data_IF_484059215587
#
_entry.id   IF_484059215587
#
_cell.length_a   1.000
_cell.length_b   1.000
_cell.length_c   1.000
_cell.angle_alpha   90.00
_cell.angle_beta   90.00
_cell.angle_gamma   90.00
#
_symmetry.space_group_name_H-M   'P 1'
#
loop_
_entity.id
_entity.type
_entity.pdbx_description
1 polymer ?
#
# COMPACT_ATOMS: atom_id res chain seq x y z
N UNK A 1 6.59 -54.97 80.32
CA UNK A 1 6.17 -55.90 79.58
C UNK A 1 4.76 -56.48 79.30
N UNK A 2 4.58 -57.09 78.33
CA UNK A 2 4.52 -57.14 76.68
C UNK A 2 3.16 -55.90 75.88
N UNK A 3 3.73 -55.76 75.02
CA UNK A 3 4.21 -55.62 73.77
C UNK A 3 3.70 -56.71 72.95
N UNK A 4 2.75 -56.60 72.05
CA UNK A 4 1.90 -56.98 70.57
C UNK A 4 2.48 -56.62 69.30
N UNK A 5 3.86 -56.78 69.12
CA UNK A 5 4.11 -56.61 67.62
C UNK A 5 3.07 -56.02 66.90
N UNK A 6 4.39 -55.14 65.92
CA UNK A 6 4.22 -54.45 64.84
C UNK A 6 5.00 -55.35 63.61
N UNK A 7 3.95 -56.46 63.08
CA UNK A 7 5.00 -57.16 62.09
C UNK A 7 4.72 -56.16 60.67
N UNK A 8 6.57 -56.31 60.38
CA UNK A 8 6.58 -54.80 59.55
C UNK A 8 6.06 -55.00 58.12
N UNK A 9 4.69 -54.21 57.89
CA UNK A 9 4.20 -54.40 56.04
C UNK A 9 6.27 -54.09 55.54
N UNK A 10 6.45 -54.85 54.68
CA UNK A 10 7.47 -54.93 53.80
C UNK A 10 8.21 -53.82 53.29
N UNK A 11 8.96 -52.73 53.44
CA UNK A 11 9.45 -51.99 52.76
C UNK A 11 10.44 -52.25 51.59
N UNK A 12 9.39 -53.01 50.78
CA UNK A 12 9.88 -53.25 49.18
C UNK A 12 9.63 -52.22 48.54
N UNK A 13 10.74 -50.92 48.73
CA UNK A 13 10.80 -49.98 47.10
C UNK A 13 9.59 -50.55 46.34
N UNK A 14 8.35 -49.72 46.26
CA UNK A 14 7.52 -50.09 44.89
C UNK A 14 8.63 -49.00 43.84
N UNK A 15 9.88 -49.74 43.72
CA UNK A 15 10.35 -49.27 42.42
C UNK A 15 9.56 -49.19 40.66
N UNK A 16 8.39 -47.22 40.68
CA UNK A 16 8.07 -47.63 39.52
C UNK A 16 8.11 -48.26 38.61
N UNK A 17 9.54 -47.91 38.39
CA UNK A 17 10.39 -49.05 37.27
C UNK A 17 9.77 -50.37 37.06
N UNK A 18 9.78 -51.05 38.49
CA UNK A 18 9.19 -52.82 38.17
C UNK A 18 7.57 -52.93 37.73
N UNK A 19 6.76 -51.67 38.37
CA UNK A 19 5.50 -51.46 37.79
C UNK A 19 5.31 -51.31 36.19
N UNK A 20 6.12 -50.46 36.06
CA UNK A 20 6.09 -49.77 34.69
C UNK A 20 6.39 -51.28 33.29
N UNK A 21 7.67 -52.01 33.77
CA UNK A 21 7.67 -52.98 32.95
C UNK A 21 7.10 -53.90 33.07
N UNK A 22 6.56 -54.16 34.44
CA UNK A 22 5.42 -55.96 34.53
C UNK A 22 4.41 -55.62 33.62
N UNK A 23 3.53 -54.32 33.81
CA UNK A 23 2.31 -53.82 33.43
C UNK A 23 2.45 -53.77 31.96
N UNK A 24 3.36 -53.34 31.28
CA UNK A 24 3.47 -53.09 30.03
C UNK A 24 3.75 -54.71 29.21
N UNK A 25 4.66 -55.56 29.94
CA UNK A 25 4.69 -57.17 29.40
C UNK A 25 3.60 -57.88 29.60
N UNK A 26 2.79 -57.60 31.14
CA UNK A 26 1.40 -58.11 30.98
C UNK A 26 0.40 -57.39 29.62
N UNK A 27 0.43 -56.29 29.43
CA UNK A 27 -0.68 -55.63 28.54
C UNK A 27 -0.13 -56.36 27.13
N UNK A 28 1.27 -56.43 26.78
CA UNK A 28 1.60 -57.33 25.36
C UNK A 28 1.02 -58.60 25.20
N UNK A 29 1.32 -59.07 26.47
CA UNK A 29 1.31 -60.40 26.23
C UNK A 29 -0.85 -60.68 26.26
N UNK A 30 -1.22 -59.59 27.13
CA UNK A 30 -2.55 -60.06 26.66
C UNK A 30 -3.48 -59.66 25.62
N UNK A 31 -2.63 -58.43 24.63
CA UNK A 31 -2.67 -58.45 23.63
C UNK A 31 -2.39 -59.21 22.56
N UNK A 32 -1.53 -59.97 22.94
CA UNK A 32 -0.72 -61.15 22.08
C UNK A 32 -1.92 -62.42 21.95
N UNK A 33 -2.43 -62.84 22.78
CA UNK A 33 -4.18 -63.76 23.04
C UNK A 33 -5.34 -63.05 22.94
N UNK A 34 -5.28 -61.98 21.94
CA UNK A 34 -6.43 -61.25 21.60
C UNK A 34 -7.49 -60.93 22.74
N UNK A 35 -7.06 -60.47 23.87
CA UNK A 35 -7.66 -59.96 25.08
C UNK A 35 -8.15 -58.30 24.69
N UNK A 36 -9.45 -58.41 24.59
CA UNK A 36 -10.17 -57.15 24.59
C UNK A 36 -9.19 -56.07 25.78
N UNK A 37 -9.11 -55.04 25.12
CA UNK A 37 -8.84 -53.24 25.80
C UNK A 37 -9.72 -53.51 27.41
N UNK A 38 -11.43 -53.79 27.20
CA UNK A 38 -11.85 -53.80 28.24
C UNK A 38 -11.52 -54.51 29.34
N UNK A 39 -11.13 -55.81 28.73
CA UNK A 39 -11.37 -56.88 29.60
C UNK A 39 -9.42 -56.67 30.19
N UNK A 40 -8.48 -56.41 29.78
CA UNK A 40 -6.97 -55.79 30.16
C UNK A 40 -7.18 -54.48 31.20
N UNK A 41 -8.52 -53.67 31.28
CA UNK A 41 -8.18 -52.82 32.16
C UNK A 41 -9.29 -53.48 33.21
N UNK A 42 -9.92 -54.05 33.42
CA UNK A 42 -11.01 -54.29 34.39
C UNK A 42 -9.60 -55.46 35.18
N UNK A 43 -8.71 -56.40 34.46
CA UNK A 43 -7.64 -56.89 34.85
C UNK A 43 -6.52 -56.51 35.76
N UNK A 44 -5.73 -55.03 34.90
CA UNK A 44 -5.03 -54.52 35.56
C UNK A 44 -5.60 -53.29 37.55
N UNK A 45 -6.99 -52.98 36.60
CA UNK A 45 -7.25 -52.27 37.70
C UNK A 45 -7.22 -53.17 39.58
N UNK A 46 -7.69 -54.68 39.14
CA UNK A 46 -7.67 -55.87 40.02
C UNK A 46 -6.06 -55.82 40.69
N UNK A 47 -5.25 -56.12 39.86
CA UNK A 47 -3.68 -56.10 40.45
C UNK A 47 -3.05 -55.04 41.17
N UNK A 48 -3.17 -54.07 40.47
CA UNK A 48 -3.14 -52.48 40.82
C UNK A 48 -1.97 -52.43 39.83
N UNK A 49 -1.97 -52.69 38.74
CA UNK A 49 -1.09 -52.58 37.59
C UNK A 49 -1.11 -50.83 37.00
N UNK A 50 -0.43 -50.28 35.83
CA UNK A 50 -0.39 -49.09 35.34
C UNK A 50 -2.10 -49.66 34.64
N UNK A 51 -2.37 -47.85 34.49
CA UNK A 51 -3.84 -48.10 33.34
C UNK A 51 -3.47 -48.60 31.78
N UNK A 52 -4.70 -49.27 31.26
CA UNK A 52 -4.39 -50.00 30.15
C UNK A 52 -3.64 -48.94 28.86
N UNK A 53 -4.14 -47.97 29.33
CA UNK A 53 -3.94 -46.49 28.42
C UNK A 53 -2.13 -46.26 28.30
N UNK A 54 -1.74 -45.79 29.71
CA UNK A 54 -0.48 -45.99 30.15
C UNK A 54 0.09 -47.07 29.64
N UNK A 55 -0.23 -48.23 29.97
CA UNK A 55 0.42 -49.67 29.79
C UNK A 55 0.71 -49.83 28.10
N UNK A 56 -0.39 -49.40 26.99
CA UNK A 56 -0.16 -49.12 25.58
C UNK A 56 0.32 -48.18 25.33
N UNK A 57 0.24 -47.27 25.49
CA UNK A 57 1.47 -45.94 24.96
C UNK A 57 3.12 -46.23 25.48
N UNK A 58 3.38 -47.28 26.61
CA UNK A 58 4.95 -47.59 26.91
C UNK A 58 4.99 -48.66 25.58
N UNK A 59 3.86 -49.37 26.00
CA UNK A 59 4.17 -50.67 24.81
C UNK A 59 4.54 -50.33 23.58
N UNK A 60 3.89 -49.07 22.98
CA UNK A 60 4.75 -48.83 21.28
C UNK A 60 5.76 -48.09 21.57
N UNK A 61 6.23 -47.25 22.48
CA UNK A 61 7.90 -47.21 22.95
C UNK A 61 8.87 -48.20 22.99
N UNK A 62 8.41 -49.33 23.65
CA UNK A 62 9.05 -50.44 23.78
C UNK A 62 9.00 -51.24 22.41
N UNK A 63 8.15 -51.13 21.43
CA UNK A 63 7.99 -51.68 20.20
C UNK A 63 8.71 -50.85 19.18
N UNK A 64 8.85 -49.52 19.78
CA UNK A 64 9.34 -48.65 18.20
C UNK A 64 10.91 -48.15 18.65
N UNK A 65 11.30 -49.31 19.08
CA UNK A 65 13.47 -49.45 19.57
C UNK A 65 13.65 -47.96 20.40
N UNK A 66 12.81 -47.55 20.73
CA UNK A 66 13.61 -46.03 21.97
C UNK A 66 13.62 -46.90 23.69
N UNK A 67 14.23 -47.93 23.63
CA UNK A 67 14.55 -48.43 25.02
C UNK A 67 14.66 -47.75 26.00
N UNK A 68 15.84 -47.00 25.85
CA UNK A 68 16.09 -45.57 26.97
C UNK A 68 15.34 -44.70 27.20
N UNK A 69 14.14 -44.14 26.33
CA UNK A 69 12.73 -43.85 26.60
C UNK A 69 12.12 -44.38 27.41
N UNK A 70 12.09 -45.53 27.33
CA UNK A 70 11.53 -46.69 28.27
C UNK A 70 11.72 -46.89 29.27
N UNK A 71 13.25 -46.96 29.47
CA UNK A 71 13.66 -46.79 30.79
C UNK A 71 13.73 -45.67 31.91
N UNK A 72 13.91 -44.86 30.95
CA UNK A 72 13.78 -43.37 31.35
C UNK A 72 12.66 -42.93 32.86
N UNK A 73 13.45 -42.84 33.88
CA UNK A 73 12.26 -42.29 35.09
C UNK A 73 11.65 -40.99 34.78
N UNK A 74 11.94 -40.27 33.38
CA UNK A 74 11.23 -38.97 33.42
C UNK A 74 11.56 -37.70 34.86
N UNK A 75 12.85 -37.41 34.81
CA UNK A 75 12.64 -36.18 35.55
C UNK A 75 12.76 -34.64 34.65
N UNK A 76 11.05 -34.43 34.44
CA UNK A 76 10.54 -33.82 33.25
C UNK A 76 8.60 -33.44 33.77
N UNK A 77 8.45 -32.18 33.64
CA UNK A 77 7.14 -32.07 33.87
C UNK A 77 5.72 -33.04 33.25
N UNK A 78 4.60 -33.13 33.82
CA UNK A 78 3.28 -34.02 32.89
C UNK A 78 3.97 -33.45 31.40
N UNK A 79 3.99 -34.44 30.49
CA UNK A 79 4.04 -34.40 29.21
C UNK A 79 2.22 -34.57 28.83
N UNK A 80 1.55 -33.53 29.23
CA UNK A 80 0.18 -33.33 28.43
C UNK A 80 0.51 -33.51 26.99
N UNK A 81 -0.30 -34.49 26.26
CA UNK A 81 -0.53 -34.31 25.15
C UNK A 81 -1.11 -33.17 24.71
N UNK A 82 -0.18 -32.38 23.26
CA UNK A 82 -1.04 -31.56 22.98
C UNK A 82 -2.18 -31.95 22.09
N UNK A 83 -3.03 -30.77 21.71
CA UNK A 83 -4.13 -31.35 20.86
C UNK A 83 -4.08 -31.91 19.81
N UNK A 84 -2.70 -31.82 19.04
CA UNK A 84 -2.29 -32.18 17.85
C UNK A 84 -1.55 -33.44 17.81
N UNK A 85 -1.47 -34.05 18.68
CA UNK A 85 -0.75 -35.02 19.17
C UNK A 85 -1.97 -36.12 19.20
N UNK A 86 -2.73 -35.82 19.31
CA UNK A 86 -4.54 -36.69 19.29
C UNK A 86 -5.14 -36.52 18.00
N UNK A 87 -4.83 -35.04 16.99
CA UNK A 87 -5.25 -35.07 15.85
C UNK A 87 -4.58 -34.60 14.70
N UNK A 88 -3.73 -35.12 14.37
CA UNK A 88 -2.98 -35.00 13.09
C UNK A 88 -3.16 -34.35 12.38
N UNK A 89 -4.46 -35.49 11.88
CA UNK A 89 -4.76 -34.59 10.47
C UNK A 89 -5.25 -33.57 10.42
N UNK A 90 -6.45 -32.96 11.63
CA UNK A 90 -6.31 -31.77 11.71
C UNK A 90 -5.19 -30.30 11.82
N UNK A 91 -4.37 -31.00 12.36
CA UNK A 91 -2.84 -30.37 11.89
C UNK A 91 -2.80 -29.95 10.70
N UNK A 92 -2.57 -30.92 9.86
CA UNK A 92 -2.18 -30.92 8.43
C UNK A 92 -3.30 -29.76 7.68
N UNK A 93 -4.08 -30.20 8.09
CA UNK A 93 -5.28 -29.28 7.48
C UNK A 93 -5.95 -27.75 7.51
N UNK A 94 -5.22 -27.40 8.80
CA UNK A 94 -5.06 -26.46 9.65
C UNK A 94 -4.18 -25.44 9.09
N UNK A 95 -2.96 -26.37 9.32
CA UNK A 95 -1.55 -25.93 8.30
C UNK A 95 -2.06 -25.13 7.16
N UNK A 96 -2.38 -26.23 6.31
CA UNK A 96 -2.60 -26.34 4.50
C UNK A 96 -3.29 -24.72 4.22
N UNK A 97 -4.67 -25.22 5.13
CA UNK A 97 -5.65 -23.56 5.25
C UNK A 97 -4.78 -22.52 5.57
N UNK A 98 -4.19 -22.31 5.92
CA UNK A 98 -3.38 -20.80 6.66
C UNK A 98 -2.46 -20.85 5.91
N UNK A 99 -1.09 -21.66 5.27
CA UNK A 99 -0.51 -20.81 3.93
C UNK A 99 -1.38 -20.72 2.86
N UNK A 100 -2.42 -21.59 2.50
CA UNK A 100 -3.39 -21.37 1.05
C UNK A 100 -3.74 -19.52 1.46
N UNK A 101 -4.48 -19.39 2.74
CA UNK A 101 -4.99 -18.17 2.80
C UNK A 101 -4.21 -16.90 3.23
N UNK A 102 -2.71 -17.59 3.53
CA UNK A 102 -1.35 -16.48 3.41
C UNK A 102 -1.25 -15.68 2.79
N UNK A 103 -1.49 -16.68 1.74
CA UNK A 103 -0.83 -16.52 0.15
C UNK A 103 -1.76 -15.95 -0.93
N UNK A 104 -3.11 -16.10 -0.23
CA UNK A 104 -4.06 -15.40 -1.34
C UNK A 104 -4.16 -13.38 -1.53
N UNK A 105 -4.26 -13.05 -2.50
CA UNK A 105 -4.16 -11.73 -3.04
C UNK A 105 -5.35 -11.13 -2.36
N UNK A 106 -5.93 -11.27 -2.07
CA UNK A 106 -7.08 -10.62 -0.97
C UNK A 106 -6.13 -10.17 0.49
N UNK A 107 -5.49 -10.67 0.80
CA UNK A 107 -5.04 -10.77 2.06
C UNK A 107 -5.36 -10.40 3.51
N UNK A 108 -6.55 -10.82 3.62
CA UNK A 108 -7.52 -10.64 4.79
C UNK A 108 -7.83 -11.82 5.65
N UNK A 109 -6.92 -12.68 5.59
CA UNK A 109 -6.73 -13.88 6.34
C UNK A 109 -6.51 -13.49 8.22
N UNK A 110 -7.43 -13.80 9.09
CA UNK A 110 -7.50 -13.63 10.71
C UNK A 110 -7.56 -14.61 11.38
N UNK A 111 -7.08 -14.82 12.11
CA UNK A 111 -6.84 -15.89 13.22
C UNK A 111 -8.28 -16.50 13.67
N UNK A 112 -9.31 -15.18 13.55
CA UNK A 112 -10.24 -16.02 14.01
C UNK A 112 -11.01 -17.14 12.87
N UNK A 113 -10.60 -17.08 11.54
CA UNK A 113 -11.22 -18.02 11.00
C UNK A 113 -10.59 -19.30 10.36
N UNK A 114 -9.18 -19.39 11.17
CA UNK A 114 -8.45 -20.72 11.88
C UNK A 114 -9.02 -21.45 13.16
N UNK A 115 -9.22 -20.77 13.93
CA UNK A 115 -10.00 -20.80 14.59
C UNK A 115 -11.65 -21.54 14.23
N UNK A 116 -12.26 -20.99 13.68
CA UNK A 116 -13.12 -21.33 13.17
C UNK A 116 -13.48 -22.79 11.96
N UNK A 117 -11.71 -23.06 11.65
CA UNK A 117 -11.76 -24.20 10.27
C UNK A 117 -11.65 -25.63 11.47
N UNK A 118 -10.58 -25.08 11.83
CA UNK A 118 -10.09 -25.94 13.00
C UNK A 118 -11.35 -26.91 14.12
N UNK A 119 -12.30 -26.10 14.23
CA UNK A 119 -13.75 -26.41 15.27
C UNK A 119 -14.28 -27.35 14.26
N UNK A 120 -14.69 -26.56 13.26
CA UNK A 120 -15.48 -27.56 12.18
C UNK A 120 -14.89 -29.03 11.73
N UNK A 121 -13.28 -28.77 11.06
CA UNK A 121 -12.69 -30.10 11.48
C UNK A 121 -13.14 -31.07 12.39
N UNK A 122 -12.80 -30.45 13.86
CA UNK A 122 -12.59 -31.44 14.50
C UNK A 122 -14.52 -32.36 15.23
N UNK A 123 -15.26 -31.25 14.74
CA UNK A 123 -16.65 -31.90 14.50
C UNK A 123 -17.01 -32.91 13.96
N UNK A 124 -16.73 -32.70 12.68
CA UNK A 124 -16.84 -33.56 11.21
C UNK A 124 -15.77 -34.90 11.32
N UNK A 125 -14.71 -34.64 12.21
CA UNK A 125 -13.87 -35.99 12.16
C UNK A 125 -14.37 -37.48 13.49
N UNK A 126 -14.69 -36.20 14.43
CA UNK A 126 -15.46 -36.81 15.86
C UNK A 126 -17.00 -37.17 15.39
N UNK A 127 -17.52 -36.67 14.70
CA UNK A 127 -18.72 -36.73 14.74
C UNK A 127 -19.90 -36.69 15.66
N UNK A 128 -19.09 -35.84 17.33
CA UNK A 128 -20.22 -35.20 18.16
C UNK A 128 -20.72 -34.00 17.40
N UNK A 129 -21.84 -33.84 18.15
CA UNK A 129 -22.95 -32.57 17.79
C UNK A 129 -21.99 -31.60 18.62
N UNK A 130 -22.10 -30.33 18.02
CA UNK A 130 -21.42 -28.95 18.77
C UNK A 130 -22.92 -28.29 19.35
N UNK A 131 -22.51 -28.01 20.96
CA UNK A 131 -23.46 -27.19 21.13
C UNK A 131 -23.52 -26.17 20.85
N UNK A 132 -23.90 -25.01 20.61
CA UNK A 132 -24.83 -23.25 20.27
C UNK A 132 -23.54 -22.56 21.39
N UNK A 133 -23.67 -23.17 22.62
CA UNK A 133 -23.08 -22.29 23.62
C UNK A 133 -21.58 -22.64 24.03
N UNK A 134 -20.96 -23.92 22.80
CA UNK A 134 -19.63 -24.17 23.73
C UNK A 134 -18.74 -23.47 22.29
N UNK A 135 -17.56 -23.18 23.83
CA UNK A 135 -16.24 -22.10 22.96
C UNK A 135 -15.58 -23.21 21.45
N UNK A 136 -15.16 -22.69 20.90
CA UNK A 136 -14.25 -22.75 19.86
C UNK A 136 -13.29 -23.96 20.57
N UNK A 137 -13.13 -25.18 20.62
CA UNK A 137 -12.17 -26.41 20.26
C UNK A 137 -10.95 -25.83 20.66
N UNK A 138 -10.45 -24.71 19.71
CA UNK A 138 -9.10 -24.53 20.00
C UNK A 138 -9.22 -23.14 19.68
N UNK A 139 -8.96 -22.00 21.03
CA UNK A 139 -8.71 -20.79 21.13
C UNK A 139 -7.95 -20.03 20.46
N UNK A 140 -8.36 -18.55 20.11
CA UNK A 140 -7.38 -17.90 18.60
C UNK A 140 -6.26 -17.67 19.39
N UNK A 141 -5.98 -17.65 20.80
CA UNK A 141 -4.40 -17.60 21.33
C UNK A 141 -3.76 -18.72 20.96
N UNK A 142 -4.56 -19.91 21.18
CA UNK A 142 -3.84 -21.20 20.81
C UNK A 142 -3.31 -21.43 19.47
N UNK A 143 -4.29 -20.90 18.22
CA UNK A 143 -3.96 -21.14 16.80
C UNK A 143 -3.03 -19.89 16.21
N UNK A 144 -2.88 -18.80 17.06
CA UNK A 144 -1.62 -17.67 16.95
C UNK A 144 -0.13 -18.49 17.39
N UNK A 145 -0.15 -18.81 18.04
CA UNK A 145 0.89 -20.30 18.83
C UNK A 145 1.23 -21.66 17.81
N UNK A 146 0.36 -21.92 17.17
CA UNK A 146 0.83 -22.65 16.04
C UNK A 146 0.95 -21.66 15.04
N UNK A 147 0.23 -20.76 14.40
CA UNK A 147 0.68 -20.29 13.25
C UNK A 147 2.54 -20.25 12.75
N UNK A 148 2.85 -19.28 14.52
CA UNK A 148 4.31 -19.30 14.95
C UNK A 148 5.20 -20.50 14.67
N UNK A 149 4.34 -21.80 15.56
CA UNK A 149 5.48 -22.96 15.35
C UNK A 149 5.24 -23.69 14.14
N UNK A 150 3.98 -23.37 13.01
CA UNK A 150 4.02 -23.68 11.74
C UNK A 150 5.15 -22.71 10.83
N UNK A 151 5.75 -21.76 10.97
CA UNK A 151 6.82 -20.68 10.48
C UNK A 151 6.14 -19.59 10.11
N UNK A 152 4.81 -19.45 10.88
CA UNK A 152 4.23 -17.94 10.23
C UNK A 152 5.01 -17.35 10.98
N UNK A 153 4.84 -15.45 10.16
CA UNK A 153 5.45 -14.63 11.14
C UNK A 153 4.23 -13.40 11.04
N UNK A 154 3.86 -12.43 12.21
CA UNK A 154 2.92 -11.40 12.08
C UNK A 154 3.93 -9.83 12.20
N UNK A 155 3.84 -10.14 10.41
CA UNK A 155 4.78 -8.43 10.83
C UNK A 155 4.44 -7.65 9.16
N UNK A 156 4.97 -6.56 9.90
CA UNK A 156 4.33 -5.18 8.97
C UNK A 156 4.57 -5.64 7.64
N UNK A 157 3.69 -4.91 6.54
CA UNK A 157 4.01 -4.78 5.09
C UNK A 157 4.51 -3.85 4.49
N UNK A 158 6.52 -4.03 4.85
CA UNK A 158 7.09 -3.49 4.61
C UNK A 158 7.90 -3.17 3.42
N UNK A 159 7.71 -4.38 2.80
CA UNK A 159 8.34 -4.73 1.62
C UNK A 159 6.96 -4.23 -0.05
N UNK A 160 7.50 -2.74 -0.14
CA UNK A 160 6.85 -2.00 -1.20
C UNK A 160 7.30 -2.36 -2.56
N UNK A 161 7.03 -2.86 -3.60
CA UNK A 161 7.45 -3.16 -4.91
C UNK A 161 8.25 -2.00 -5.70
N UNK A 162 8.61 -0.70 -5.22
CA UNK A 162 8.89 0.21 -5.61
C UNK A 162 10.22 0.24 -5.96
N UNK A 163 11.41 -0.83 -5.35
CA UNK A 163 12.59 -0.56 -5.26
C UNK A 163 13.05 -0.93 -6.69
N UNK A 164 12.94 -1.07 -7.58
CA UNK A 164 13.13 -1.74 -9.07
C UNK A 164 13.74 -0.64 -10.04
N UNK A 165 12.78 0.64 -9.87
CA UNK A 165 12.93 1.48 -10.58
C UNK A 165 13.82 2.87 -9.97
N UNK A 166 14.10 2.96 -8.47
CA UNK A 166 14.86 4.53 -8.41
C UNK A 166 16.01 4.03 -8.17
N UNK A 167 16.89 3.01 -8.46
CA UNK A 167 18.42 2.70 -9.01
C UNK A 167 18.92 2.59 -9.94
N UNK A 168 17.60 2.84 -11.41
CA UNK A 168 18.01 3.07 -12.71
C UNK A 168 18.77 4.40 -12.90
N UNK A 169 20.19 4.16 -13.82
CA UNK A 169 20.79 5.47 -14.09
C UNK A 169 20.36 6.65 -14.34
N UNK A 170 19.23 6.59 -15.25
CA UNK A 170 18.87 7.54 -15.54
C UNK A 170 17.75 8.36 -14.31
N UNK A 171 17.19 7.48 -13.68
CA UNK A 171 16.78 7.96 -12.34
C UNK A 171 17.79 8.89 -11.61
N UNK A 172 18.61 7.73 -10.78
CA UNK A 172 19.89 8.62 -10.32
C UNK A 172 20.67 9.85 -11.08
N UNK A 173 20.57 10.32 -12.33
CA UNK A 173 20.84 11.33 -12.84
C UNK A 173 20.08 12.64 -12.75
N UNK A 174 18.89 11.99 -12.57
CA UNK A 174 17.48 13.13 -12.77
C UNK A 174 17.40 13.43 -11.09
N UNK A 175 17.43 12.78 -10.03
CA UNK A 175 17.29 13.64 -8.39
C UNK A 175 18.87 13.68 -8.37
N UNK A 176 20.29 13.87 -9.40
CA UNK A 176 21.27 14.58 -9.08
C UNK A 176 20.90 15.70 -9.37
N UNK A 177 20.35 15.93 -10.77
CA UNK A 177 19.99 17.15 -11.35
C UNK A 177 19.14 18.19 -10.50
N UNK A 178 17.81 17.67 -9.76
CA UNK A 178 17.07 18.00 -8.75
C UNK A 178 17.52 18.44 -7.43
N UNK A 179 18.88 17.74 -7.16
CA UNK A 179 19.44 18.26 -5.95
C UNK A 179 20.44 19.58 -6.66
N UNK A 180 20.75 19.81 -7.33
CA UNK A 180 21.72 20.59 -8.04
C UNK A 180 20.81 21.82 -7.85
N UNK A 181 19.51 21.98 -8.28
CA UNK A 181 18.84 22.83 -8.14
C UNK A 181 18.44 23.51 -6.81
N UNK A 182 18.18 23.08 -5.82
CA UNK A 182 17.52 23.18 -4.56
C UNK A 182 18.94 23.33 -3.63
N UNK A 183 20.09 22.15 -3.46
CA UNK A 183 21.39 22.55 -2.77
C UNK A 183 21.83 24.00 -2.66
N UNK A 184 22.36 24.76 -4.26
CA UNK A 184 22.37 25.91 -4.10
C UNK A 184 21.88 27.56 -3.53
N UNK A 185 20.78 26.78 -3.27
CA UNK A 185 19.14 27.69 -3.14
C UNK A 185 18.60 27.67 -1.54
N UNK A 186 19.79 26.42 -1.26
CA UNK A 186 19.19 26.04 0.28
C UNK A 186 18.67 27.66 1.18
N UNK A 187 19.27 28.65 1.55
CA UNK A 187 19.14 29.33 2.25
C UNK A 187 18.36 30.68 1.44
N UNK A 188 18.00 30.47 0.48
CA UNK A 188 16.64 31.13 0.11
C UNK A 188 15.07 30.82 0.26
N UNK A 189 15.15 29.36 1.37
CA UNK A 189 14.08 28.64 1.42
C UNK A 189 13.85 28.74 2.92
N UNK A 190 12.64 28.50 3.34
CA UNK A 190 11.90 28.39 4.95
C UNK A 190 12.34 27.13 4.78
N UNK A 191 12.57 26.89 6.04
CA UNK A 191 13.14 25.72 6.47
C UNK A 191 12.81 25.38 7.96
N UNK A 192 12.59 24.10 8.49
CA UNK A 192 12.50 23.64 9.81
C UNK A 192 13.60 23.30 10.87
N UNK A 193 13.95 23.52 11.10
CA UNK A 193 15.08 23.29 12.65
C UNK A 193 14.90 22.03 12.87
N UNK A 194 15.60 20.95 12.99
CA UNK A 194 15.55 19.51 13.42
C UNK A 194 16.00 19.49 14.91
N UNK A 195 15.55 19.14 15.67
CA UNK A 195 15.58 18.81 16.99
C UNK A 195 13.89 18.35 17.54
N UNK A 196 13.70 18.13 19.01
CA UNK A 196 12.36 17.88 19.68
C UNK A 196 11.56 19.11 19.86
N UNK A 197 12.08 20.27 19.60
CA UNK A 197 10.62 21.20 19.16
C UNK A 197 11.46 22.34 18.25
N UNK A 198 10.56 21.63 17.07
CA UNK A 198 10.67 22.56 15.36
C UNK A 198 10.65 23.91 15.55
N UNK A 199 11.50 24.66 14.66
CA UNK A 199 10.92 26.33 14.99
C UNK A 199 11.16 26.27 13.16
N UNK A 200 10.85 27.27 12.58
CA UNK A 200 10.87 27.73 11.47
C UNK A 200 12.19 28.74 11.24
N UNK A 201 12.96 28.40 10.15
CA UNK A 201 14.31 28.86 10.19
C UNK A 201 13.76 29.83 8.82
N UNK A 202 13.76 31.20 9.26
CA UNK A 202 13.49 32.30 7.67
C UNK A 202 15.30 32.82 7.19
N UNK A 203 14.55 32.65 5.62
CA UNK A 203 15.71 33.10 4.99
C UNK A 203 16.14 34.19 5.30
N UNK A 204 17.14 34.56 5.06
CA UNK A 204 17.90 35.71 5.02
C UNK A 204 18.38 36.66 4.16
N UNK A 205 18.04 36.47 2.60
CA UNK A 205 18.07 37.02 1.14
C UNK A 205 16.64 38.17 1.29
N UNK A 206 17.28 38.73 0.11
CA UNK A 206 16.17 39.95 0.00
C UNK A 206 15.04 39.69 -1.07
N UNK A 207 14.83 38.52 -1.54
CA UNK A 207 13.57 37.78 -1.89
C UNK A 207 13.81 36.38 -1.77
N UNK A 208 13.04 35.52 -0.63
CA UNK A 208 13.17 34.73 -0.17
C UNK A 208 12.16 33.61 -0.84
N UNK A 209 12.26 32.60 -1.34
CA UNK A 209 11.44 31.66 -2.04
C UNK A 209 10.54 30.79 -1.15
N UNK A 210 9.26 31.02 -1.75
CA UNK A 210 7.90 29.74 -1.24
C UNK A 210 7.87 28.83 -1.81
N UNK A 211 8.04 27.23 -0.83
CA UNK A 211 8.07 26.03 -1.80
C UNK A 211 6.95 25.69 -1.43
N UNK A 212 5.61 25.79 -2.59
CA UNK A 212 4.37 24.75 -2.51
C UNK A 212 4.88 23.14 -3.03
N UNK A 213 4.91 22.40 -3.11
CA UNK A 213 4.45 20.94 -3.17
C UNK A 213 2.88 20.09 -3.64
N UNK A 214 2.77 19.58 -4.72
CA UNK A 214 1.42 19.23 -5.15
C UNK A 214 2.20 17.54 -5.05
N UNK A 215 0.17 17.04 -4.92
CA UNK A 215 0.68 15.71 -4.91
C UNK A 215 -1.00 15.05 -4.49
N UNK A 216 -0.80 14.24 -5.35
CA UNK A 216 -2.57 13.50 -5.38
C UNK A 216 -2.57 11.63 -4.23
N UNK A 217 -3.61 12.08 -3.59
CA UNK A 217 -3.89 10.68 -2.69
C UNK A 217 -4.89 10.08 -2.93
N UNK A 218 -4.61 9.10 -3.10
CA UNK A 218 -6.49 8.32 -3.21
C UNK A 218 -6.68 7.42 -1.81
N UNK A 219 -7.64 7.37 -0.86
CA UNK A 219 -7.76 6.84 0.26
C UNK A 219 -8.79 5.83 -0.18
N UNK A 220 -8.79 4.54 0.53
CA UNK A 220 -10.16 3.46 0.34
C UNK A 220 -10.49 3.18 1.37
N UNK A 221 -11.88 2.64 1.30
CA UNK A 221 -12.19 2.40 2.57
C UNK A 221 -11.86 0.30 2.20
N UNK A 222 -11.71 0.37 3.71
CA UNK A 222 -11.32 -1.49 3.71
C UNK A 222 -9.67 -1.42 3.63
N UNK A 223 -8.82 -0.17 3.26
CA UNK A 223 -7.29 -0.40 3.51
C UNK A 223 -7.27 -1.69 5.06
N UNK A 224 -6.54 -2.98 4.51
CA UNK A 224 -6.52 -4.08 5.35
C UNK A 224 -5.38 -3.52 6.27
N UNK A 225 -5.13 -3.93 7.52
CA UNK A 225 -4.22 -3.80 8.53
C UNK A 225 -2.86 -3.68 7.54
N UNK A 226 -2.16 -2.95 8.32
CA UNK A 226 -0.40 -3.17 8.03
C UNK A 226 0.23 -3.88 8.24
N UNK A 227 -0.44 -5.33 8.73
CA UNK A 227 0.33 -5.98 9.26
C UNK A 227 -0.75 -7.72 9.32
N UNK A 228 0.69 -8.90 9.35
CA UNK A 228 -0.39 -9.81 8.84
C UNK A 228 0.67 -11.44 9.01
N UNK A 229 -0.01 -12.00 9.05
CA UNK A 229 0.30 -13.08 9.02
C UNK A 229 1.46 -13.63 7.55
N UNK A 230 2.55 -14.03 7.83
CA UNK A 230 3.14 -14.30 6.25
C UNK A 230 4.18 -15.87 6.83
N UNK A 231 4.04 -16.16 5.35
CA UNK A 231 5.17 -17.46 5.40
C UNK A 231 6.17 -17.73 4.63
N UNK A 232 7.51 -17.82 4.92
CA UNK A 232 9.01 -17.94 4.18
C UNK A 232 9.38 -16.54 3.52
N UNK A 233 9.00 -15.62 4.07
CA UNK A 233 9.18 -13.84 3.74
C UNK A 233 8.88 -13.06 2.10
N UNK A 234 8.16 -14.16 1.80
CA UNK A 234 7.10 -14.33 0.49
C UNK A 234 6.00 -13.41 0.80
N UNK A 235 5.65 -12.23 0.54
CA UNK A 235 4.74 -11.45 0.44
C UNK A 235 4.32 -11.49 -1.23
N UNK A 236 3.10 -12.20 -1.19
CA UNK A 236 2.55 -12.04 -2.53
C UNK A 236 2.02 -10.74 -3.26
N UNK A 237 2.10 -10.52 -4.56
CA UNK A 237 1.81 -8.95 -4.91
C UNK A 237 0.37 -8.54 -4.58
N UNK A 238 -0.46 -7.34 -3.73
CA UNK A 238 -1.34 -7.22 -3.60
C UNK A 238 -2.08 -6.55 -4.58
N UNK A 239 -3.95 -6.80 -4.66
CA UNK A 239 -4.44 -5.96 -5.69
C UNK A 239 -5.02 -4.84 -4.49
N UNK A 240 -5.02 -3.61 -4.97
CA UNK A 240 -5.29 -2.43 -4.34
C UNK A 240 -7.08 -2.80 -3.86
N UNK A 241 -7.12 -2.64 -2.53
CA UNK A 241 -8.16 -2.86 -1.50
C UNK A 241 -9.54 -2.70 -2.36
N UNK A 242 -10.17 -3.56 -2.16
CA UNK A 242 -11.37 -3.65 -2.74
C UNK A 242 -12.52 -2.56 -1.58
N UNK A 243 -12.59 -1.29 -2.32
CA UNK A 243 -13.55 -0.49 -1.48
C UNK A 243 -13.84 0.65 -2.52
N UNK A 244 -14.69 1.59 -1.57
CA UNK A 244 -15.18 3.05 -2.44
C UNK A 244 -13.81 4.00 -2.14
N UNK A 245 -12.97 4.48 -3.07
CA UNK A 245 -11.70 5.76 -2.73
C UNK A 245 -12.99 7.20 -2.52
N UNK A 246 -11.80 7.93 -2.12
CA UNK A 246 -11.67 9.00 -2.08
C UNK A 246 -10.03 9.86 -2.85
N UNK A 247 -10.03 10.51 -4.07
CA UNK A 247 -8.72 10.95 -4.26
C UNK A 247 -8.82 12.35 -3.67
N UNK A 248 -7.90 13.22 -3.24
CA UNK A 248 -7.84 14.40 -2.90
C UNK A 248 -6.40 14.61 -3.71
N UNK A 249 -6.35 15.93 -3.92
CA UNK A 249 -5.69 16.70 -4.22
C UNK A 249 -5.25 18.04 -3.93
N UNK A 250 -3.54 17.92 -2.98
CA UNK A 250 -3.90 18.93 -2.08
C UNK A 250 -2.14 19.86 -2.39
N UNK A 251 -1.72 20.92 -2.35
CA UNK A 251 -0.95 22.24 -2.44
C UNK A 251 -0.80 22.29 -1.00
N UNK A 252 0.94 21.59 -0.58
CA UNK A 252 1.53 21.91 0.52
C UNK A 252 2.76 23.34 0.36
N UNK A 253 2.62 23.83 0.97
CA UNK A 253 3.47 24.80 1.38
C UNK A 253 4.15 24.53 2.96
N UNK A 254 5.54 25.29 2.02
CA UNK A 254 6.90 25.56 2.95
C UNK A 254 7.21 27.31 3.63
N UNK A 255 6.08 27.26 4.33
CA UNK A 255 5.89 28.77 4.98
C UNK A 255 5.21 28.66 6.29
N UNK A 256 5.57 29.75 7.52
CA UNK A 256 5.48 29.88 8.99
C UNK A 256 3.45 30.07 8.68
N UNK A 257 3.04 30.21 7.75
CA UNK A 257 1.39 30.65 7.23
C UNK A 257 0.45 29.27 7.53
N UNK A 258 0.86 28.24 7.15
CA UNK A 258 0.55 26.80 7.26
C UNK A 258 0.87 25.68 6.44
N UNK A 259 0.50 24.47 6.72
CA UNK A 259 1.39 23.24 5.60
C UNK A 259 0.53 23.33 4.96
N UNK A 260 -0.73 24.18 4.72
CA UNK A 260 -1.72 23.66 2.93
C UNK A 260 -1.86 24.83 2.50
N UNK A 261 -2.36 25.41 1.47
CA UNK A 261 -2.70 26.48 0.57
C UNK A 261 -3.39 26.80 0.95
N UNK A 262 -3.78 28.08 1.59
CA UNK A 262 -5.32 28.69 2.11
C UNK A 262 -5.44 30.19 2.44
N UNK A 263 -6.37 31.00 1.67
CA UNK A 263 -6.36 32.67 1.87
C UNK A 263 -7.14 32.74 3.16
N UNK A 264 -6.91 33.54 3.63
CA UNK A 264 -7.78 34.33 4.55
C UNK A 264 -8.80 34.23 4.48
N UNK A 265 -9.96 35.17 5.23
CA UNK A 265 -11.30 35.41 4.81
C UNK A 265 -11.57 36.68 3.88
N UNK A 266 -10.58 37.64 4.26
CA UNK A 266 -10.32 39.01 3.86
C UNK A 266 -9.46 38.81 2.74
N UNK A 267 -8.52 38.08 2.37
CA UNK A 267 -8.01 37.62 0.97
C UNK A 267 -8.77 37.04 0.18
N UNK A 268 -10.00 36.08 0.37
CA UNK A 268 -10.53 35.56 -0.11
C UNK A 268 -11.64 36.61 -0.90
N UNK A 269 -12.19 37.39 -0.02
CA UNK A 269 -13.08 38.24 -0.67
C UNK A 269 -12.73 38.81 -1.24
N UNK A 270 -11.39 39.62 -1.68
CA UNK A 270 -10.83 40.32 -2.56
C UNK A 270 -10.49 39.67 -4.02
N UNK A 271 -10.57 38.10 -3.71
CA UNK A 271 -10.11 37.16 -5.00
C UNK A 271 -11.56 36.62 -5.41
N UNK A 272 -12.58 37.21 -4.92
CA UNK A 272 -14.12 36.89 -5.43
C UNK A 272 -14.62 38.34 -6.06
N UNK A 273 -14.30 39.00 -5.26
CA UNK A 273 -14.10 40.20 -6.19
C UNK A 273 -13.63 40.74 -7.36
N UNK A 274 -12.55 39.99 -7.84
CA UNK A 274 -12.10 39.71 -9.15
C UNK A 274 -12.37 38.36 -10.12
N UNK A 275 -12.51 37.36 -9.51
CA UNK A 275 -12.76 36.09 -9.93
C UNK A 275 -14.09 35.23 -9.35
N UNK A 276 -15.23 35.66 -9.51
CA UNK A 276 -16.52 35.53 -9.19
C UNK A 276 -16.68 34.04 -9.30
N UNK A 277 -16.29 33.24 -10.74
CA UNK A 277 -15.81 31.91 -10.26
C UNK A 277 -15.56 30.97 -9.76
N UNK A 278 -14.63 32.03 -8.74
CA UNK A 278 -13.98 30.69 -7.31
C UNK A 278 -15.45 30.21 -7.02
N UNK A 279 -16.35 30.96 -6.77
CA UNK A 279 -17.37 30.49 -5.94
C UNK A 279 -18.35 29.75 -7.16
N UNK A 280 -18.39 29.41 -7.80
CA UNK A 280 -19.55 28.60 -8.82
C UNK A 280 -18.94 27.01 -8.25
N UNK A 281 -20.37 26.27 -8.28
CA UNK A 281 -20.31 25.15 -8.55
C UNK A 281 -19.51 23.88 -9.65
N UNK A 282 -18.29 23.92 -9.09
CA UNK A 282 -17.65 22.65 -9.99
C UNK A 282 -17.88 21.08 -9.83
N UNK A 283 -17.80 20.33 -10.81
CA UNK A 283 -17.53 18.37 -10.81
C UNK A 283 -16.41 18.48 -9.51
N UNK A 284 -15.79 19.07 -9.17
CA UNK A 284 -14.46 19.19 -8.13
C UNK A 284 -14.97 19.83 -6.76
N UNK A 285 -15.01 19.17 -5.66
CA UNK A 285 -14.81 19.60 -4.27
C UNK A 285 -14.11 20.36 -3.89
N UNK A 286 -13.58 21.99 -4.25
CA UNK A 286 -13.14 22.39 -3.71
C UNK A 286 -12.94 22.57 -1.74
N UNK A 287 -11.94 22.87 -1.20
CA UNK A 287 -11.74 23.12 0.34
C UNK A 287 -11.86 24.76 0.01
N UNK A 288 -13.08 25.33 0.62
CA UNK A 288 -13.06 26.79 0.81
C UNK A 288 -11.83 27.55 1.36
N UNK A 289 -11.46 28.95 0.62
CA UNK A 289 -10.40 29.15 0.50
C UNK A 289 -8.97 28.86 -0.11
N UNK A 290 -9.15 27.73 -0.76
CA UNK A 290 -7.88 26.90 -1.10
C UNK A 290 -8.25 25.89 -2.49
N UNK A 291 -6.97 25.91 -3.12
CA UNK A 291 -6.92 25.32 -4.00
C UNK A 291 -7.14 23.64 -4.22
N UNK A 292 -6.97 23.31 -2.63
CA UNK A 292 -7.06 21.58 -2.75
C UNK A 292 -8.60 21.58 -2.56
N UNK A 293 -8.69 20.38 -3.34
CA UNK A 293 -9.75 19.59 -3.80
C UNK A 293 -10.28 18.32 -3.67
N UNK A 294 -11.46 17.41 -3.84
CA UNK A 294 -11.39 16.44 -3.54
C UNK A 294 -12.72 15.62 -4.64
N UNK A 295 -12.32 14.17 -5.63
CA UNK A 295 -13.44 14.00 -6.37
C UNK A 295 -14.19 12.88 -5.65
N UNK A 296 -15.29 12.83 -5.63
CA UNK A 296 -16.87 11.66 -4.61
C UNK A 296 -16.52 10.67 -5.91
N UNK A 297 -16.41 9.70 -5.59
CA UNK A 297 -15.92 8.40 -6.25
C UNK A 297 -17.85 7.54 -6.36
N UNK A 298 -18.70 8.18 -6.59
CA UNK A 298 -20.10 7.59 -6.88
C UNK A 298 -19.96 6.44 -7.90
N UNK A 299 -18.97 7.18 -9.02
CA UNK A 299 -18.52 6.39 -10.10
C UNK A 299 -16.74 6.26 -9.97
N UNK A 300 -16.07 5.86 -10.94
CA UNK A 300 -14.75 5.74 -11.31
C UNK A 300 -14.02 6.75 -11.37
N UNK A 301 -14.10 8.23 -10.90
CA UNK A 301 -13.98 9.56 -11.04
C UNK A 301 -12.23 9.92 -10.08
N UNK A 302 -11.70 10.16 -11.27
CA UNK A 302 -9.95 10.44 -10.80
C UNK A 302 -9.54 11.81 -11.57
N UNK A 303 -8.34 12.51 -11.22
CA UNK A 303 -8.22 13.64 -11.45
C UNK A 303 -7.51 13.30 -12.31
N UNK A 304 -8.29 14.02 -13.78
CA UNK A 304 -7.52 14.01 -15.65
C UNK A 304 -7.09 15.19 -15.12
N UNK A 305 -6.37 15.20 -16.97
CA UNK A 305 -5.58 16.75 -16.97
C UNK A 305 -6.06 17.70 -17.10
N UNK A 306 -7.63 17.93 -17.15
CA UNK A 306 -8.51 19.07 -17.43
C UNK A 306 -8.97 19.18 -15.95
N UNK A 307 -9.34 18.71 -15.10
CA UNK A 307 -9.61 18.93 -13.16
C UNK A 307 -7.99 19.44 -12.86
N UNK A 308 -7.03 18.72 -12.89
CA UNK A 308 -5.75 19.44 -12.38
C UNK A 308 -5.35 20.72 -13.23
N UNK A 309 -5.68 20.79 -14.18
CA UNK A 309 -5.52 22.16 -14.79
C UNK A 309 -6.22 23.01 -14.15
N UNK A 310 -7.42 23.04 -14.01
CA UNK A 310 -8.66 24.24 -13.52
C UNK A 310 -8.07 24.42 -12.09
N UNK A 311 -7.60 23.20 -10.80
CA UNK A 311 -6.68 23.12 -10.13
C UNK A 311 -5.60 23.72 -9.83
N UNK A 312 -4.62 23.84 -10.72
CA UNK A 312 -3.55 24.64 -11.29
C UNK A 312 -4.12 26.52 -10.98
N UNK A 313 -5.05 26.63 -12.29
CA UNK A 313 -5.51 27.68 -12.40
C UNK A 313 -5.77 28.61 -11.49
N UNK A 314 -6.57 27.92 -10.38
CA UNK A 314 -7.31 28.44 -8.94
C UNK A 314 -6.25 28.52 -8.17
N UNK A 315 -5.50 27.89 -8.13
CA UNK A 315 -4.49 28.10 -7.36
C UNK A 315 -3.20 29.28 -7.84
N UNK A 316 -3.32 29.67 -9.33
CA UNK A 316 -2.69 31.15 -9.73
C UNK A 316 -3.29 32.38 -9.37
N UNK A 317 -4.56 32.01 -9.60
CA UNK A 317 -5.46 32.78 -9.51
C UNK A 317 -5.32 33.44 -8.08
N UNK A 318 -5.83 32.53 -6.64
CA UNK A 318 -5.64 32.90 -5.51
C UNK A 318 -4.07 33.18 -4.87
N UNK A 319 -3.09 32.77 -5.22
CA UNK A 319 -1.59 33.49 -4.94
C UNK A 319 -1.45 34.85 -5.11
N UNK A 320 -1.98 35.46 -6.09
CA UNK A 320 -1.89 37.02 -6.26
C UNK A 320 -2.59 37.69 -4.55
N UNK A 321 -3.38 36.78 -3.81
CA UNK A 321 -3.67 37.37 -2.89
C UNK A 321 -3.35 37.03 -1.94
N UNK A 322 -2.37 35.96 -1.75
CA UNK A 322 -2.08 35.76 -0.62
C UNK A 322 -0.70 37.04 0.08
N UNK A 323 -1.18 37.85 0.93
CA UNK A 323 -0.36 38.57 1.57
C UNK A 323 0.91 38.27 2.18
N UNK A 324 0.67 37.15 2.91
CA UNK A 324 2.41 36.69 3.09
C UNK A 324 3.04 36.28 2.05
N UNK A 325 3.09 36.19 1.08
CA UNK A 325 3.71 35.74 -0.06
C UNK A 325 4.54 37.07 -0.80
N UNK A 326 4.13 38.20 -0.57
CA UNK A 326 4.36 39.05 -1.11
C UNK A 326 5.71 39.35 -1.34
N UNK A 327 6.67 39.94 -2.20
CA UNK A 327 8.10 39.92 -2.40
C UNK A 327 8.89 38.69 -2.21
N UNK A 328 7.83 37.44 -2.35
CA UNK A 328 8.35 35.94 -2.51
C UNK A 328 8.71 35.69 -4.15
N UNK A 329 9.55 34.76 -4.66
CA UNK A 329 9.66 33.91 -5.29
C UNK A 329 9.18 32.61 -5.09
N UNK A 330 7.77 32.26 -5.63
CA UNK A 330 7.54 30.64 -5.53
C UNK A 330 8.27 29.62 -6.75
N UNK A 331 8.41 28.63 -5.74
CA UNK A 331 8.87 27.56 -6.74
C UNK A 331 7.29 26.09 -6.51
N UNK A 332 6.96 26.08 -7.19
CA UNK A 332 5.55 24.81 -7.60
C UNK A 332 6.38 23.49 -7.88
N UNK A 333 6.46 22.07 -6.93
CA UNK A 333 7.16 21.22 -7.34
C UNK A 333 6.10 20.21 -7.28
N UNK A 334 5.96 19.40 -8.32
CA UNK A 334 4.80 18.57 -8.76
C UNK A 334 5.81 17.19 -9.07
N UNK A 335 4.71 15.86 -9.18
CA UNK A 335 5.73 14.69 -9.75
C UNK A 335 5.86 14.51 -11.12
N UNK A 336 6.02 13.74 -11.78
CA UNK A 336 6.35 13.71 -13.45
C UNK A 336 4.82 12.85 -13.74
N UNK A 337 4.06 13.46 -13.43
CA UNK A 337 2.59 12.56 -14.16
C UNK A 337 2.46 12.88 -15.21
N UNK A 338 1.56 11.94 -16.00
CA UNK A 338 1.10 12.54 -16.94
C UNK A 338 0.01 13.58 -17.47
N UNK A 339 -0.64 13.86 -15.96
CA UNK A 339 -1.46 15.18 -15.55
C UNK A 339 -0.78 16.17 -15.77
N UNK A 340 0.18 16.13 -14.95
CA UNK A 340 1.21 17.71 -14.80
C UNK A 340 2.23 17.68 -15.82
N UNK A 341 2.20 16.60 -16.81
CA UNK A 341 2.98 17.08 -17.82
C UNK A 341 2.09 17.15 -19.13
N UNK A 342 0.70 17.31 -19.01
CA UNK A 342 -0.30 17.43 -20.04
C UNK A 342 -0.41 19.01 -20.32
N UNK A 343 0.97 18.99 -21.58
CA UNK A 343 1.18 20.18 -22.39
C UNK A 343 -0.12 20.32 -23.73
N UNK A 344 -0.90 21.11 -23.66
CA UNK A 344 -1.74 21.63 -24.39
C UNK A 344 -1.71 21.26 -25.53
N UNK A 345 -0.62 20.49 -26.27
CA UNK A 345 -0.19 19.93 -27.62
C UNK A 345 0.82 19.44 -27.95
N UNK A 346 0.93 18.08 -27.82
CA UNK A 346 2.23 17.32 -27.93
C UNK A 346 2.83 17.23 -29.44
N UNK A 347 3.63 17.96 -29.77
CA UNK A 347 4.38 18.16 -31.20
C UNK A 347 4.73 17.18 -31.78
N UNK A 348 5.09 15.90 -31.03
CA UNK A 348 5.27 14.76 -31.64
C UNK A 348 4.36 13.89 -32.04
N UNK A 349 3.12 14.37 -31.95
CA UNK A 349 1.85 13.40 -32.36
C UNK A 349 1.25 14.08 -33.52
N UNK A 350 1.65 15.29 -33.88
CA UNK A 350 1.43 15.60 -34.90
C UNK A 350 2.35 15.22 -36.37
N UNK A 351 1.97 14.61 -37.66
CA UNK A 351 2.22 14.74 -38.87
C UNK A 351 3.08 15.58 -39.55
N UNK A 352 3.68 15.40 -40.55
CA UNK A 352 4.34 16.48 -41.35
C UNK A 352 3.19 17.06 -42.39
N UNK A 353 2.49 16.40 -43.18
CA UNK A 353 1.80 16.51 -44.35
C UNK A 353 -0.24 16.56 -43.76
N UNK A 354 -0.50 16.84 -45.03
CA UNK A 354 -1.96 16.71 -45.13
C UNK A 354 -1.91 15.83 -45.31
N UNK A 355 -3.81 15.63 -44.08
CA UNK A 355 -3.76 14.22 -43.40
C UNK A 355 -3.24 13.06 -43.59
N UNK A 356 -2.33 13.89 -42.39
CA UNK A 356 -1.40 13.10 -41.28
C UNK A 356 -2.12 13.32 -39.77
N UNK A 357 -1.28 12.09 -38.52
CA UNK A 357 -1.75 12.44 -37.56
C UNK A 357 -2.02 13.19 -37.10
N UNK A 358 -3.08 14.13 -37.11
CA UNK A 358 -3.39 15.32 -35.93
C UNK A 358 -4.06 15.12 -34.65
N UNK A 359 -4.16 15.01 -33.14
CA UNK A 359 -4.49 14.66 -32.17
C UNK A 359 -5.65 15.69 -31.92
N UNK A 360 -6.07 16.57 -32.42
CA UNK A 360 -7.33 17.41 -31.79
C UNK A 360 -7.64 18.39 -33.21
N UNK A 361 -8.54 18.86 -32.59
CA UNK A 361 -9.41 19.46 -33.89
C UNK A 361 -9.16 21.10 -34.07
N UNK A 362 -8.82 21.69 -33.01
CA UNK A 362 -8.25 23.12 -33.07
C UNK A 362 -7.40 23.15 -32.05
N UNK A 363 -6.09 24.41 -32.53
CA UNK A 363 -5.33 24.57 -31.33
C UNK A 363 -5.92 26.28 -31.08
N UNK A 364 -5.81 26.45 -29.54
CA UNK A 364 -5.90 27.65 -29.44
C UNK A 364 -5.25 28.11 -28.02
N UNK A 365 -4.95 30.07 -28.34
CA UNK A 365 -3.95 30.73 -27.37
C UNK A 365 -4.13 32.10 -27.06
N UNK A 366 -3.31 32.67 -26.28
CA UNK A 366 -3.24 33.91 -26.28
C UNK A 366 -2.29 34.49 -26.59
N UNK A 367 -2.81 35.49 -27.63
CA UNK A 367 -1.20 35.90 -28.25
C UNK A 367 -0.78 37.35 -27.15
N UNK A 368 0.56 37.93 -27.52
CA UNK A 368 1.02 39.03 -26.91
C UNK A 368 0.30 40.27 -26.32
N UNK A 369 -1.38 40.62 -27.11
CA UNK A 369 -2.26 41.31 -26.83
C UNK A 369 -3.07 40.63 -25.29
N UNK A 370 -3.41 39.59 -24.93
CA UNK A 370 -3.80 38.77 -24.20
C UNK A 370 -5.11 38.59 -24.89
N UNK A 371 -5.37 38.72 -26.20
CA UNK A 371 -6.44 38.17 -27.08
C UNK A 371 -6.42 36.74 -27.65
N UNK A 372 -7.32 35.99 -26.79
CA UNK A 372 -7.93 34.59 -27.55
C UNK A 372 -7.77 34.24 -29.07
N UNK A 373 -6.59 33.40 -29.37
CA UNK A 373 -6.66 33.30 -30.98
C UNK A 373 -6.64 31.89 -31.06
N UNK A 374 -7.61 31.39 -32.25
CA UNK A 374 -7.86 29.74 -32.33
C UNK A 374 -7.34 29.44 -33.87
N UNK A 375 -7.25 28.37 -34.07
CA UNK A 375 -6.49 27.75 -35.71
C UNK A 375 -7.38 26.34 -35.63
N UNK A 376 -8.60 26.38 -36.68
CA UNK A 376 -8.83 24.90 -36.95
C UNK A 376 -7.85 24.09 -37.30
N UNK A 377 -7.66 22.58 -36.91
CA UNK A 377 -6.69 21.40 -37.20
C UNK A 377 -7.07 21.11 -38.29
N UNK A 378 -8.20 21.06 -38.82
CA UNK A 378 -8.45 20.96 -39.87
C UNK A 378 -9.00 21.57 -41.56
N UNK A 379 -8.66 21.25 -42.69
CA UNK A 379 -9.33 22.57 -43.77
C UNK A 379 -10.34 22.66 -43.59
N UNK A 380 -11.14 23.87 -43.91
CA UNK A 380 -12.76 23.97 -43.64
C UNK A 380 -13.12 23.79 -45.07
N UNK A 381 -12.06 24.35 -46.14
CA UNK A 381 -12.54 24.79 -47.40
C UNK A 381 -11.45 24.48 -48.30
N UNK A 382 -11.91 24.43 -49.61
CA UNK A 382 -11.03 24.01 -50.30
C UNK A 382 -10.97 22.26 -50.88
N UNK A 383 -9.95 21.92 -51.66
CA UNK A 383 -9.74 20.62 -52.36
C UNK A 383 -9.29 19.42 -51.07
N UNK A 384 -8.89 20.19 -49.85
CA UNK A 384 -8.60 19.39 -48.82
C UNK A 384 -9.70 19.43 -47.54
N UNK A 385 -10.98 19.73 -48.36
CA UNK A 385 -11.65 19.92 -46.94
C UNK A 385 -12.08 18.34 -46.27
N UNK A 386 -12.39 18.93 -44.73
CA UNK A 386 -12.20 17.76 -43.87
C UNK A 386 -10.95 16.58 -43.82
N UNK A 387 -9.96 17.21 -44.27
CA UNK A 387 -8.59 16.66 -43.50
C UNK A 387 -8.05 17.53 -42.80
N UNK A 388 -6.58 16.61 -42.14
CA UNK A 388 -6.21 17.56 -40.92
C UNK A 388 -4.98 18.03 -41.61
N UNK A 389 -4.37 19.14 -41.44
CA UNK A 389 -3.40 20.18 -41.14
C UNK A 389 -1.99 19.07 -40.83
N UNK A 390 -1.02 19.28 -41.30
CA UNK A 390 0.05 18.60 -40.82
C UNK A 390 1.02 19.95 -40.41
N UNK A 391 2.25 19.51 -39.53
CA UNK A 391 2.52 20.79 -38.85
C UNK A 391 3.44 21.64 -39.96
N UNK A 392 3.50 21.30 -41.03
CA UNK A 392 3.66 22.36 -42.37
C UNK A 392 2.97 22.96 -42.55
N UNK A 393 1.38 22.73 -42.74
CA UNK A 393 0.57 23.69 -42.82
C UNK A 393 -0.01 24.91 -41.65
N UNK A 394 -0.10 23.81 -40.31
CA UNK A 394 0.05 24.79 -39.57
C UNK A 394 1.17 25.81 -39.15
N UNK A 395 2.46 25.38 -39.50
CA UNK A 395 3.49 26.54 -39.27
C UNK A 395 3.52 27.48 -40.38
N UNK A 396 2.71 27.80 -41.39
CA UNK A 396 2.45 28.40 -42.50
C UNK A 396 1.20 29.21 -41.69
N UNK A 397 0.26 28.58 -41.28
CA UNK A 397 -0.78 29.91 -40.91
C UNK A 397 -0.39 30.56 -39.77
N UNK A 398 0.50 29.73 -38.75
CA UNK A 398 0.68 30.35 -37.54
C UNK A 398 2.17 31.64 -38.19
N UNK A 399 2.33 32.43 -39.37
CA UNK A 399 3.04 32.82 -39.72
C UNK A 399 4.73 32.47 -39.23
N UNK A 400 4.85 31.49 -39.35
CA UNK A 400 5.94 30.62 -38.46
C UNK A 400 7.56 30.73 -39.99
N UNK A 401 6.92 30.83 -41.34
CA UNK A 401 7.32 30.48 -42.50
C UNK A 401 8.37 29.78 -42.73
N UNK A 402 8.20 28.44 -42.31
CA UNK A 402 9.15 27.04 -42.83
C UNK A 402 9.00 26.71 -44.08
N UNK A 403 10.58 26.60 -44.23
CA UNK A 403 11.08 26.04 -45.91
C UNK A 403 9.96 24.45 -46.35
N UNK A 404 9.18 24.77 -47.06
CA UNK A 404 8.45 23.73 -47.88
C UNK A 404 9.23 22.47 -47.71
N UNK A 405 10.71 22.11 -47.74
CA UNK A 405 11.53 21.23 -47.71
C UNK A 405 11.72 20.69 -46.30
N UNK A 406 11.32 21.55 -45.03
CA UNK A 406 11.57 21.49 -43.96
C UNK A 406 11.49 19.67 -43.60
N UNK A 407 12.19 19.20 -42.41
CA UNK A 407 11.97 18.18 -42.15
C UNK A 407 11.47 18.54 -41.06
N UNK A 408 10.55 16.83 -40.76
CA UNK A 408 9.26 16.87 -39.38
C UNK A 408 10.39 17.47 -37.71
N UNK A 409 11.57 16.98 -37.77
CA UNK A 409 11.78 17.60 -36.67
C UNK A 409 12.31 19.13 -36.66
N UNK A 410 12.55 19.51 -37.79
CA UNK A 410 12.96 21.21 -37.77
C UNK A 410 11.32 21.73 -37.58
N UNK A 411 10.37 21.86 -38.51
CA UNK A 411 8.79 22.13 -38.37
C UNK A 411 8.40 21.68 -36.45
N UNK A 412 8.91 21.14 -35.29
CA UNK A 412 9.02 20.49 -34.44
C UNK A 412 9.34 21.77 -33.40
N UNK A 413 10.84 21.94 -33.65
CA UNK A 413 11.89 22.86 -33.43
C UNK A 413 11.48 24.25 -33.37
N UNK A 414 10.69 24.76 -34.83
CA UNK A 414 10.20 25.62 -34.74
C UNK A 414 8.96 26.19 -34.14
N UNK A 415 8.04 24.85 -34.14
CA UNK A 415 6.55 25.71 -33.55
C UNK A 415 6.99 25.60 -31.70
N UNK A 416 7.55 24.60 -31.46
CA UNK A 416 7.90 24.70 -29.79
C UNK A 416 8.10 25.63 -29.33
N UNK A 417 8.32 26.88 -29.69
CA UNK A 417 8.56 28.54 -29.20
C UNK A 417 7.32 28.88 -29.28
N UNK A 418 6.26 28.52 -30.54
CA UNK A 418 4.66 29.09 -30.68
C UNK A 418 4.04 29.53 -29.29
N UNK A 419 3.42 30.89 -29.02
CA UNK A 419 2.18 30.75 -28.31
C UNK A 419 1.49 29.38 -28.07
N UNK A 420 0.89 28.91 -29.28
CA UNK A 420 0.09 28.17 -29.44
C UNK A 420 0.59 26.23 -29.45
N UNK A 421 1.73 26.39 -29.30
CA UNK A 421 2.09 25.15 -28.62
C UNK A 421 2.94 24.97 -27.34
N UNK A 422 3.61 26.44 -26.60
CA UNK A 422 3.89 26.55 -25.72
C UNK A 422 3.23 26.03 -24.20
N UNK A 423 3.22 25.78 -23.38
CA UNK A 423 2.88 25.31 -21.69
C UNK A 423 1.97 26.73 -21.53
N UNK A 424 0.60 26.46 -22.31
CA UNK A 424 -0.25 27.49 -21.21
C UNK A 424 -1.08 26.25 -20.48
N UNK A 425 -0.50 26.69 -19.05
CA UNK A 425 -1.10 26.74 -17.59
C UNK A 425 -1.96 27.92 -17.88
N UNK A 426 -3.32 28.37 -18.38
CA UNK A 426 -3.70 29.79 -19.07
C UNK A 426 -2.86 30.93 -18.30
N UNK A 427 -2.95 31.78 -19.03
CA UNK A 427 -1.59 33.03 -18.82
C UNK A 427 -2.98 33.76 -17.50
N UNK A 428 -2.47 33.51 -16.58
CA UNK A 428 -3.23 33.81 -15.47
C UNK A 428 -2.35 35.03 -15.19
N UNK A 429 -2.73 36.44 -15.08
CA UNK A 429 -1.64 37.92 -14.77
C UNK A 429 -1.36 37.88 -13.83
N UNK A 430 0.14 37.19 -13.64
CA UNK A 430 0.52 36.89 -12.06
C UNK A 430 1.63 37.83 -12.30
N UNK A 431 1.34 39.20 -12.50
CA UNK A 431 1.90 40.69 -12.91
C UNK A 431 3.07 40.66 -11.16
N UNK A 432 2.70 40.31 -10.61
CA UNK A 432 3.48 40.42 -9.00
C UNK A 432 4.06 39.40 -8.86
N UNK A 433 4.52 38.27 -9.06
CA UNK A 433 4.99 36.84 -8.61
C UNK A 433 5.69 36.12 -9.71
N UNK A 434 6.85 36.11 -9.10
CA UNK A 434 7.88 35.08 -9.58
C UNK A 434 7.64 33.72 -9.75
N UNK A 435 6.95 32.64 -10.66
CA UNK A 435 6.63 31.65 -10.65
C UNK A 435 7.24 30.71 -11.42
N UNK A 436 7.81 29.86 -10.86
CA UNK A 436 8.39 28.55 -11.53
C UNK A 436 7.83 26.88 -11.00
N UNK A 437 7.92 26.08 -12.40
CA UNK A 437 7.19 24.29 -11.94
C UNK A 437 8.44 23.97 -11.81
N UNK A 438 8.59 22.61 -11.39
CA UNK A 438 9.92 21.69 -10.87
C UNK A 438 9.37 20.49 -10.92
N UNK A 439 9.67 19.75 -12.26
CA UNK A 439 8.89 18.17 -12.19
C UNK A 439 10.19 17.35 -11.27
N UNK A 440 9.39 16.20 -10.85
CA UNK A 440 10.13 15.11 -9.97
C UNK A 440 10.11 13.94 -10.95
N UNK A 441 11.62 13.21 -10.50
CA UNK A 441 11.38 12.23 -11.87
C UNK A 441 11.74 12.14 -13.22
N UNK A 442 12.26 11.60 -14.52
CA UNK A 442 12.03 10.90 -15.47
C UNK A 442 11.24 10.06 -15.95
N UNK A 443 10.24 10.37 -16.81
CA UNK A 443 9.14 9.87 -17.35
C UNK A 443 9.99 8.22 -17.32
N UNK A 444 9.15 7.51 -16.91
CA UNK A 444 9.24 5.72 -17.38
C UNK A 444 8.92 5.77 -18.85
N UNK A 445 10.05 5.79 -19.40
CA UNK A 445 9.65 4.92 -21.17
C UNK A 445 9.68 4.00 -20.81
N UNK A 446 8.29 3.12 -21.20
CA UNK A 446 7.41 2.05 -21.09
C UNK A 446 8.04 1.30 -22.68
#
# INVERSE_FOLDING_TARGET
MPVSHILPRSNAIQNKTGLKIVSVLLYMTLRLFGISWIKCDEFFKKIGALTTRTADKWANIFLSGSFDEFISEGRGGKHIPSFYDVFPDIELSAKTYSIQRCAAKAADFDVSELAKFIDEQFYTITDVKKDPNDSLIRSMQSCRIDLRRWGARFESNSQRPYFEGHERQDVVQHRTEFLQHFLPKKDSYYLISEGAQPKWQTPKVNVPTVLIFHDESTFRSGEVSAKRWLYNDQAPFYSKGRGRSNMLSDFLVMHPSGPFFQLSPTEYDKALEKYPELDEEQDVDYIERSASASVHLSSDAYFDNSTILAQFERLLKLLQFKECFNNHSIEIVVDNARTHSARAYNLLEFGKGVSTRCPVDQLQWVDAKGITQSLPCYFQRGPNRGKSKGLLQIAIELNCNPSLKAKLSELRQLLAHHPAFRNVICAVDTKNLEISFLFFFPRFLD
#
